data_IF_806424237360
#
_entry.id   IF_806424237360
#
_cell.length_a   1.000
_cell.length_b   1.000
_cell.length_c   1.000
_cell.angle_alpha   90.00
_cell.angle_beta   90.00
_cell.angle_gamma   90.00
#
_symmetry.space_group_name_H-M   'P 1'
#
loop_
_entity.id
_entity.type
_entity.pdbx_description
1 polymer ?
#
# COMPACT_ATOMS: atom_id res chain seq x y z
N UNK A 1 10.69 -2.18 18.85
CA UNK A 1 9.93 -1.76 17.69
C UNK A 1 9.62 -2.60 17.01
N UNK A 2 8.55 -2.81 16.46
CA UNK A 2 8.09 -3.92 15.52
C UNK A 2 8.02 -3.29 14.09
N UNK A 3 8.53 -4.39 13.06
CA UNK A 3 8.18 -4.70 12.07
C UNK A 3 7.32 -5.37 11.75
N UNK A 4 6.48 -5.04 10.76
CA UNK A 4 5.57 -6.21 9.55
C UNK A 4 6.01 -6.31 8.27
N UNK A 5 5.59 -7.63 8.11
CA UNK A 5 6.15 -7.98 7.01
C UNK A 5 4.87 -8.35 6.13
N UNK A 6 4.98 -7.13 4.72
CA UNK A 6 3.95 -7.58 3.81
C UNK A 6 4.04 -8.13 2.47
N UNK A 7 3.39 -7.99 1.29
CA UNK A 7 4.14 -8.20 0.14
C UNK A 7 3.40 -7.18 -0.81
N UNK A 8 4.18 -6.77 -2.10
CA UNK A 8 3.61 -5.56 -2.40
C UNK A 8 3.81 -6.42 -4.08
N UNK A 9 2.75 -6.57 -5.05
CA UNK A 9 3.15 -7.09 -5.96
C UNK A 9 3.72 -8.11 -6.25
N UNK A 10 3.85 -9.28 -4.82
CA UNK A 10 4.64 -10.48 -5.15
C UNK A 10 5.94 -9.94 -4.49
N UNK A 11 6.05 -9.30 -3.74
CA UNK A 11 7.93 -9.26 -3.08
C UNK A 11 7.53 -8.79 -1.50
N UNK A 12 7.92 -9.25 -1.04
CA UNK A 12 8.17 -9.43 0.24
C UNK A 12 8.59 -7.25 0.76
N UNK A 13 8.13 -7.11 1.65
CA UNK A 13 8.37 -5.74 2.25
C UNK A 13 8.31 -5.31 3.53
N UNK A 14 9.28 -5.26 4.23
CA UNK A 14 8.78 -4.60 5.76
C UNK A 14 8.50 -3.56 5.77
N UNK A 15 7.48 -3.14 7.15
CA UNK A 15 7.15 -1.66 7.39
C UNK A 15 6.82 -1.73 8.69
N UNK A 16 7.58 -0.54 9.50
CA UNK A 16 6.53 -0.12 10.85
C UNK A 16 5.51 -0.47 11.12
N UNK A 17 5.22 -1.48 12.29
CA UNK A 17 4.00 -1.61 13.11
C UNK A 17 3.11 -0.13 12.96
N UNK A 18 1.73 -0.43 12.26
CA UNK A 18 0.99 1.24 12.15
C UNK A 18 0.91 1.76 11.21
N UNK A 19 1.94 1.45 10.08
CA UNK A 19 2.12 2.18 8.80
C UNK A 19 1.15 1.78 7.88
N UNK A 20 0.33 2.77 7.35
CA UNK A 20 -0.39 2.76 6.63
C UNK A 20 -0.46 2.64 5.14
N UNK A 21 -1.23 2.70 4.87
CA UNK A 21 -1.22 2.41 2.69
C UNK A 21 -0.66 3.63 2.14
N UNK A 22 -1.32 4.82 2.84
CA UNK A 22 -0.32 6.21 2.19
C UNK A 22 1.09 5.61 2.46
N UNK A 23 1.64 5.39 4.20
CA UNK A 23 3.05 5.71 4.40
C UNK A 23 3.73 4.76 3.37
N UNK A 24 3.00 3.60 2.82
CA UNK A 24 3.70 2.37 1.67
C UNK A 24 4.01 3.29 0.89
N UNK A 25 3.08 3.91 -0.05
CA UNK A 25 2.89 4.39 -1.53
C UNK A 25 4.67 5.34 -1.23
N UNK A 26 4.69 6.35 0.00
CA UNK A 26 5.38 7.56 0.18
C UNK A 26 6.75 6.51 0.27
N UNK A 27 6.85 5.72 0.62
CA UNK A 27 7.84 5.16 1.08
C UNK A 27 8.40 4.10 -0.50
N UNK A 28 7.81 3.77 -0.74
CA UNK A 28 8.07 3.26 -2.60
C UNK A 28 8.06 4.27 -3.73
N UNK A 29 7.55 5.45 -3.26
CA UNK A 29 8.09 6.77 -4.14
C UNK A 29 6.65 6.96 -5.26
N UNK A 30 5.70 6.09 -4.74
CA UNK A 30 4.29 6.46 -5.93
C UNK A 30 3.57 7.67 -5.61
N UNK A 31 3.14 8.49 -6.20
CA UNK A 31 2.14 9.40 -6.25
C UNK A 31 0.51 9.12 -6.04
N UNK A 32 0.29 8.93 -4.69
CA UNK A 32 -1.00 8.11 -4.20
C UNK A 32 -2.34 8.96 -5.59
N UNK A 33 -2.34 9.71 -6.12
CA UNK A 33 -3.57 10.21 -7.15
C UNK A 33 -3.55 9.53 -8.58
N UNK A 34 -2.42 8.63 -8.82
CA UNK A 34 -1.80 7.78 -10.08
C UNK A 34 -1.44 6.09 -9.86
N UNK A 35 -2.27 5.73 -8.35
CA UNK A 35 -2.22 4.74 -8.26
C UNK A 35 -3.57 4.06 -7.96
N UNK A 36 -3.86 2.66 -8.18
CA UNK A 36 -5.14 1.96 -7.49
C UNK A 36 -4.72 0.76 -6.61
N UNK A 37 -5.12 0.26 -5.58
CA UNK A 37 -4.33 -0.24 -4.32
C UNK A 37 -5.62 -1.02 -4.03
N UNK A 38 -5.19 -2.45 -3.72
CA UNK A 38 -6.05 -4.00 -3.51
C UNK A 38 -5.29 -4.31 -2.06
N UNK A 39 -6.01 -4.69 -1.03
CA UNK A 39 -5.53 -5.30 0.27
C UNK A 39 -5.98 -6.44 0.09
N UNK A 40 -5.44 -7.37 0.22
CA UNK A 40 -6.08 -8.61 0.42
C UNK A 40 -7.28 -8.89 -0.56
N UNK A 41 -7.08 -8.38 -1.37
CA UNK A 41 -8.23 -8.84 -2.73
C UNK A 41 -9.45 -8.06 -2.84
N UNK A 42 -8.74 -6.74 -1.77
CA UNK A 42 -10.28 -5.51 -1.85
C UNK A 42 -9.66 -4.30 -2.10
N UNK A 43 -10.82 -3.45 -3.19
CA UNK A 43 -10.14 -2.14 -3.24
C UNK A 43 -10.13 -1.44 -2.02
N UNK A 44 -9.02 -0.94 -1.74
CA UNK A 44 -8.97 0.31 -1.00
C UNK A 44 -9.24 1.50 -1.65
N UNK A 45 -10.24 2.66 -1.02
CA UNK A 45 -10.73 3.63 -1.69
C UNK A 45 -9.35 4.27 -1.36
N UNK A 46 -9.15 5.74 -2.22
CA UNK A 46 -7.97 6.71 -1.95
C UNK A 46 -8.59 7.61 -1.08
N UNK A 47 -9.74 7.80 -0.53
CA UNK A 47 -9.82 8.55 0.43
C UNK A 47 -9.42 8.24 1.52
N UNK A 48 -8.84 6.75 2.14
CA UNK A 48 -8.74 5.87 3.05
C UNK A 48 -7.06 5.71 3.09
N UNK A 49 -6.37 6.02 2.18
CA UNK A 49 -5.04 5.45 2.56
C UNK A 49 -4.15 6.04 3.65
N UNK A 50 -4.70 6.89 4.12
CA UNK A 50 -3.90 7.61 5.61
C UNK A 50 -4.16 7.37 6.15
N UNK A 51 -5.54 6.59 6.44
CA UNK A 51 -6.56 5.90 7.91
C UNK A 51 -6.40 4.05 8.01
N UNK A 52 -6.01 3.56 6.60
CA UNK A 52 -6.32 2.13 6.51
C UNK A 52 -4.41 1.84 7.02
N UNK A 53 -4.34 0.96 8.16
CA UNK A 53 -3.39 1.04 8.60
C UNK A 53 -2.87 -0.68 7.94
N UNK A 54 -1.85 -1.08 7.60
CA UNK A 54 -0.95 -2.37 7.51
C UNK A 54 -1.18 -3.05 8.33
N UNK A 55 -1.42 -4.62 8.03
CA UNK A 55 -0.87 -5.44 9.03
C UNK A 55 0.19 -6.75 8.78
N UNK A 56 0.54 -7.21 9.56
CA UNK A 56 1.18 -8.22 9.54
C UNK A 56 0.48 -9.53 8.46
N UNK A 57 0.90 -9.40 7.20
CA UNK A 57 0.95 -10.69 6.27
C UNK A 57 -0.21 -10.47 4.98
N UNK A 58 -0.67 -9.23 5.21
CA UNK A 58 -1.00 -8.01 4.19
C UNK A 58 -0.72 -8.13 2.69
N UNK A 59 -1.50 -8.76 2.08
CA UNK A 59 -1.28 -8.94 0.22
C UNK A 59 -1.38 -7.57 -0.18
N UNK A 60 -0.89 -6.91 -0.80
CA UNK A 60 -0.92 -5.49 -1.32
C UNK A 60 -0.75 -5.64 -2.70
N UNK A 61 -1.50 -4.81 -3.55
CA UNK A 61 -1.56 -5.37 -5.23
C UNK A 61 -1.97 -3.53 -5.98
N UNK A 62 -0.71 -2.91 -6.22
CA UNK A 62 -0.58 -1.77 -6.73
C UNK A 62 -0.67 -1.25 -8.15
N UNK A 63 -1.34 -1.10 -8.79
CA UNK A 63 -1.32 -0.88 -10.17
C UNK A 63 -1.66 0.52 -10.36
N UNK A 64 -0.41 1.37 -11.49
CA UNK A 64 -0.20 2.27 -11.59
C UNK A 64 -0.97 2.75 -13.10
N UNK A 65 -1.28 3.93 -12.48
CA UNK A 65 -1.83 4.17 -14.16
C UNK A 65 -1.41 5.03 -15.41
N UNK A 66 -1.27 4.65 -16.52
CA UNK A 66 -0.22 5.26 -17.36
C UNK A 66 -1.01 6.18 -18.10
N UNK A 67 -0.71 6.91 -18.62
CA UNK A 67 -1.05 7.66 -19.66
C UNK A 67 -1.76 9.26 -18.69
N UNK A 68 -2.01 10.25 -19.03
CA UNK A 68 -2.91 11.30 -18.33
C UNK A 68 -4.24 11.53 -18.19
N UNK A 69 -4.65 10.55 -17.64
CA UNK A 69 -5.73 11.03 -17.08
C UNK A 69 -6.36 11.98 -16.48
#
# INVERSE_FOLDING_TARGET
MSAIAISVNGETRQMPQGATVAALLAAIGLDTRKVAVERNEEIVPRSTYAAVALAEGDRLEIVHFIGGG
#
